data_IF_681914880970
#
_entry.id   IF_681914880970
#
_cell.length_a   1.000
_cell.length_b   1.000
_cell.length_c   1.000
_cell.angle_alpha   90.00
_cell.angle_beta   90.00
_cell.angle_gamma   90.00
#
_symmetry.space_group_name_H-M   'P 1'
#
loop_
_entity.id
_entity.type
_entity.pdbx_description
1 polymer ?
#
# COMPACT_ATOMS: atom_id res chain seq x y z
N UNK A 1 53.17 -13.00 -24.31
CA UNK A 1 52.42 -13.12 -22.97
C UNK A 1 51.23 -12.80 -22.89
N UNK A 2 49.94 -13.55 -23.60
CA UNK A 2 48.98 -13.21 -23.73
C UNK A 2 47.98 -12.40 -22.20
N UNK A 3 47.33 -11.26 -22.00
CA UNK A 3 46.71 -10.83 -21.06
C UNK A 3 45.57 -11.37 -21.22
N UNK A 4 45.43 -12.78 -20.66
CA UNK A 4 44.05 -13.06 -20.80
C UNK A 4 43.46 -12.94 -19.33
N UNK A 5 43.37 -12.12 -18.11
CA UNK A 5 43.26 -11.34 -16.95
C UNK A 5 42.46 -10.39 -18.24
N UNK A 6 42.74 -9.71 -18.75
CA UNK A 6 42.31 -8.56 -19.57
C UNK A 6 41.15 -8.84 -20.37
N UNK A 7 40.67 -9.72 -20.91
CA UNK A 7 39.72 -10.96 -21.46
C UNK A 7 38.73 -11.12 -20.47
N UNK A 8 39.47 -11.74 -19.28
CA UNK A 8 38.33 -12.10 -18.18
C UNK A 8 37.50 -10.74 -17.39
N UNK A 9 38.45 -9.52 -17.67
CA UNK A 9 37.64 -8.54 -16.92
C UNK A 9 36.96 -7.82 -17.80
N UNK A 10 37.26 -7.49 -19.11
CA UNK A 10 36.09 -7.62 -20.11
C UNK A 10 34.85 -8.33 -20.24
N UNK A 11 35.05 -9.58 -20.13
CA UNK A 11 33.78 -10.39 -19.96
C UNK A 11 33.16 -10.25 -18.89
N UNK A 12 33.42 -9.88 -17.26
CA UNK A 12 33.21 -9.38 -16.28
C UNK A 12 32.21 -8.21 -16.60
N UNK A 13 32.66 -6.85 -17.17
CA UNK A 13 32.61 -5.63 -17.01
C UNK A 13 31.28 -5.69 -18.41
N UNK A 14 30.86 -6.72 -19.38
CA UNK A 14 30.11 -7.12 -19.82
C UNK A 14 29.07 -7.55 -19.40
N UNK A 15 29.04 -9.27 -18.64
CA UNK A 15 28.53 -9.15 -18.00
C UNK A 15 27.51 -8.22 -17.18
N UNK A 16 28.24 -7.46 -16.40
CA UNK A 16 27.68 -6.51 -14.75
C UNK A 16 27.16 -5.71 -15.87
N UNK A 17 27.76 -4.89 -16.92
CA UNK A 17 26.59 -3.91 -17.58
C UNK A 17 24.95 -4.15 -18.29
N UNK A 18 25.19 -5.65 -18.57
CA UNK A 18 24.01 -6.50 -19.27
C UNK A 18 23.10 -6.70 -17.80
N UNK A 19 23.96 -7.03 -16.81
CA UNK A 19 22.71 -6.69 -15.62
C UNK A 19 22.07 -5.26 -15.62
N UNK A 20 22.75 -4.51 -15.51
CA UNK A 20 22.57 -3.52 -15.32
C UNK A 20 21.61 -2.62 -16.47
N UNK A 21 21.63 -2.73 -17.59
CA UNK A 21 20.63 -2.67 -18.33
C UNK A 21 19.10 -3.36 -18.09
N UNK A 22 19.22 -4.72 -17.91
CA UNK A 22 18.16 -5.46 -17.48
C UNK A 22 17.35 -4.50 -16.74
N UNK A 23 18.25 -4.31 -15.13
CA UNK A 23 17.55 -3.73 -14.27
C UNK A 23 16.97 -1.90 -14.17
N UNK A 24 17.50 -1.70 -15.27
CA UNK A 24 16.76 -0.09 -16.01
C UNK A 24 15.50 -0.66 -16.91
N UNK A 25 15.61 -1.64 -17.52
CA UNK A 25 14.50 -1.60 -18.48
C UNK A 25 12.60 -2.35 -17.60
N UNK A 26 13.56 -2.95 -16.57
CA UNK A 26 12.66 -3.38 -15.65
C UNK A 26 11.76 -2.51 -14.79
N UNK A 27 12.54 -1.28 -13.94
CA UNK A 27 12.44 -0.56 -13.47
C UNK A 27 12.42 0.73 -13.53
N UNK A 28 12.87 1.06 -15.01
CA UNK A 28 12.91 2.60 -14.92
C UNK A 28 11.30 3.14 -15.06
N UNK A 29 11.21 4.11 -13.95
CA UNK A 29 9.66 4.50 -14.23
C UNK A 29 9.63 5.53 -15.48
N UNK A 30 8.23 5.19 -15.85
CA UNK A 30 7.62 5.74 -17.21
C UNK A 30 7.80 7.15 -17.45
N UNK A 31 8.23 8.09 -17.81
CA UNK A 31 8.20 9.43 -17.71
C UNK A 31 6.43 9.67 -17.70
N UNK A 32 6.54 10.76 -16.83
CA UNK A 32 4.69 10.80 -15.88
C UNK A 32 4.53 11.71 -17.85
N UNK A 33 3.05 11.07 -18.22
CA UNK A 33 2.75 12.23 -19.36
C UNK A 33 2.42 13.69 -18.99
N UNK A 34 3.24 14.08 -20.45
CA UNK A 34 3.35 15.58 -20.35
C UNK A 34 1.62 16.08 -20.51
N UNK A 35 1.14 17.16 -19.65
CA UNK A 35 0.14 17.68 -19.54
C UNK A 35 -0.50 17.86 -21.13
N UNK A 36 -1.70 17.13 -21.75
CA UNK A 36 -2.33 17.76 -22.48
C UNK A 36 -2.50 19.20 -22.26
N UNK A 37 -1.87 20.12 -23.06
CA UNK A 37 -2.81 21.91 -23.03
C UNK A 37 -3.70 21.78 -23.74
N UNK A 38 -4.94 21.84 -23.18
CA UNK A 38 -5.99 22.43 -23.53
C UNK A 38 -5.85 23.35 -24.52
N UNK A 39 -6.69 23.58 -25.72
CA UNK A 39 -6.63 24.67 -26.30
C UNK A 39 -7.54 25.73 -25.49
N UNK A 40 -7.37 27.06 -26.08
CA UNK A 40 -8.24 28.09 -24.97
C UNK A 40 -9.47 28.02 -25.58
N UNK A 41 -10.43 27.52 -24.62
CA UNK A 41 -11.95 27.92 -24.70
C UNK A 41 -12.17 29.45 -23.84
N UNK A 42 -12.84 30.37 -24.63
CA UNK A 42 -13.13 31.96 -23.74
C UNK A 42 -13.35 31.89 -22.72
N UNK A 43 -13.22 33.46 -22.30
CA UNK A 43 -13.19 33.63 -20.87
C UNK A 43 -15.20 33.70 -20.41
N UNK A 44 -15.23 33.46 -19.10
CA UNK A 44 -16.28 34.33 -18.49
C UNK A 44 -15.72 34.46 -16.95
N UNK A 45 -15.96 35.66 -16.37
CA UNK A 45 -14.72 36.35 -14.97
C UNK A 45 -15.74 35.43 -13.75
N UNK A 46 -14.94 35.26 -12.94
CA UNK A 46 -15.11 35.36 -11.40
C UNK A 46 -14.75 34.22 -10.61
N UNK A 47 -13.99 35.24 -10.06
CA UNK A 47 -13.64 34.56 -8.15
C UNK A 47 -12.14 33.71 -8.25
N UNK A 48 -11.61 34.81 -6.96
CA UNK A 48 -10.31 34.40 -6.39
C UNK A 48 -10.92 32.86 -6.06
N UNK A 49 -9.24 32.14 -6.00
CA UNK A 49 -8.45 31.64 -4.31
C UNK A 49 -7.68 30.64 -5.11
N UNK A 50 -5.95 30.85 -4.13
CA UNK A 50 -5.06 29.85 -4.41
C UNK A 50 -4.83 28.74 -3.68
N UNK A 51 -3.66 27.99 -4.14
CA UNK A 51 -3.72 26.61 -4.56
C UNK A 51 -3.37 26.10 -2.90
N UNK A 52 -4.21 25.39 -2.57
CA UNK A 52 -4.20 23.82 -2.02
C UNK A 52 -3.53 22.56 -3.12
N UNK A 53 -2.54 21.63 -2.28
CA UNK A 53 -1.71 21.11 -2.92
C UNK A 53 -2.47 19.89 -2.88
N UNK A 54 -2.41 19.10 -4.03
CA UNK A 54 -3.32 18.01 -4.76
C UNK A 54 -2.52 16.98 -4.51
N UNK A 55 -2.44 16.14 -3.10
CA UNK A 55 -1.84 14.68 -2.76
C UNK A 55 -3.05 13.46 -2.79
N UNK A 56 -3.95 13.65 -3.79
CA UNK A 56 -4.81 12.89 -4.14
C UNK A 56 -5.05 11.71 -5.31
N UNK A 57 -3.82 11.69 -5.84
CA UNK A 57 -3.54 11.05 -7.76
C UNK A 57 -3.40 9.72 -7.14
N UNK A 58 -4.05 8.76 -6.06
CA UNK A 58 -3.92 7.46 -5.58
C UNK A 58 -4.94 6.72 -5.55
N UNK A 59 -6.20 7.76 -5.59
CA UNK A 59 -7.83 6.80 -5.15
C UNK A 59 -7.99 6.76 -6.56
N UNK A 60 -9.47 5.95 -7.11
CA UNK A 60 -10.08 6.20 -7.91
C UNK A 60 -11.13 6.94 -7.50
N UNK A 61 -11.45 8.50 -8.71
CA UNK A 61 -12.61 8.90 -8.19
C UNK A 61 -13.66 8.73 -8.45
N UNK A 62 -14.14 9.20 -7.09
CA UNK A 62 -15.75 8.51 -6.73
C UNK A 62 -16.34 10.16 -7.58
N UNK A 63 -17.65 9.80 -8.19
CA UNK A 63 -18.79 10.93 -8.55
C UNK A 63 -19.50 11.39 -7.19
N UNK A 64 -19.14 13.00 -7.11
CA UNK A 64 -19.51 13.77 -6.64
C UNK A 64 -20.62 13.85 -6.40
N UNK A 65 -21.65 13.12 -5.60
CA UNK A 65 -22.84 13.25 -5.35
C UNK A 65 -23.33 14.64 -3.53
N UNK A 66 -23.68 15.81 -4.36
CA UNK A 66 -23.51 16.83 -3.59
C UNK A 66 -25.17 16.11 -2.60
N UNK A 67 -24.80 15.96 -1.04
CA UNK A 67 -26.34 16.38 -0.65
C UNK A 67 -25.34 16.75 1.37
N UNK A 68 -26.22 17.53 1.81
CA UNK A 68 -25.71 18.01 3.04
C UNK A 68 -25.00 16.98 4.16
N UNK A 69 -23.94 17.94 4.76
CA UNK A 69 -23.09 16.88 6.04
C UNK A 69 -24.21 17.53 7.29
N UNK A 70 -24.25 16.46 7.88
CA UNK A 70 -24.84 16.76 9.27
C UNK A 70 -23.61 16.83 10.01
N UNK A 71 -23.80 17.70 10.83
CA UNK A 71 -22.24 18.14 11.99
C UNK A 71 -21.87 17.06 12.19
N UNK A 72 -20.53 17.05 12.50
CA UNK A 72 -19.32 15.72 12.94
C UNK A 72 -19.89 15.88 14.26
N UNK A 73 -20.71 14.81 14.65
CA UNK A 73 -20.31 14.46 16.12
C UNK A 73 -19.15 13.51 16.45
N UNK A 74 -18.37 14.27 17.08
CA UNK A 74 -17.16 14.23 17.58
C UNK A 74 -17.69 12.62 18.74
N UNK A 75 -17.35 11.50 17.59
CA UNK A 75 -17.32 10.43 18.56
C UNK A 75 -15.94 10.14 19.21
N UNK A 76 -16.96 10.05 20.80
CA UNK A 76 -15.99 9.91 22.15
C UNK A 76 -14.89 8.92 21.54
N UNK A 77 -14.19 8.75 22.01
CA UNK A 77 -13.33 7.35 21.87
C UNK A 77 -13.63 6.26 22.49
N UNK A 78 -15.28 5.90 22.22
CA UNK A 78 -15.77 4.63 22.65
C UNK A 78 -15.52 3.62 22.92
N UNK A 79 -15.51 3.27 24.16
CA UNK A 79 -14.32 1.86 25.20
C UNK A 79 -13.94 0.85 23.97
N UNK A 80 -13.08 0.28 23.88
CA UNK A 80 -12.53 -0.34 22.85
C UNK A 80 -13.45 -1.83 22.64
N UNK A 81 -14.44 -1.95 21.97
CA UNK A 81 -15.12 -3.11 21.76
C UNK A 81 -14.23 -3.98 21.97
N UNK A 82 -14.56 -5.18 23.08
CA UNK A 82 -13.58 -6.36 22.66
C UNK A 82 -13.28 -6.70 21.15
N UNK A 83 -12.13 -6.80 20.73
CA UNK A 83 -11.34 -6.93 19.12
C UNK A 83 -12.14 -8.54 18.81
N UNK A 84 -12.75 -8.53 17.80
CA UNK A 84 -13.67 -10.49 18.00
C UNK A 84 -12.41 -10.56 17.19
N UNK A 85 -11.46 -11.35 17.17
CA UNK A 85 -10.20 -11.98 16.16
C UNK A 85 -10.66 -13.14 16.07
N UNK A 86 -11.18 -13.73 14.78
CA UNK A 86 -11.07 -14.95 13.65
C UNK A 86 -8.87 -15.57 13.48
N UNK A 87 -9.34 -16.63 14.22
CA UNK A 87 -7.94 -17.31 14.03
C UNK A 87 -8.31 -18.21 12.63
N UNK A 88 -7.69 -18.16 12.08
CA UNK A 88 -7.25 -18.95 10.19
C UNK A 88 -5.74 -19.79 10.19
N UNK A 89 -6.07 -20.95 9.90
CA UNK A 89 -4.80 -21.68 9.75
C UNK A 89 -4.95 -22.41 8.84
N UNK A 90 -3.43 -22.63 8.26
CA UNK A 90 -3.56 -23.45 6.96
C UNK A 90 -2.43 -23.87 6.50
N UNK A 91 -1.71 -24.79 6.03
CA UNK A 91 -0.78 -25.69 5.72
C UNK A 91 0.67 -24.80 5.86
N UNK A 92 0.61 -23.30 5.47
CA UNK A 92 1.95 -22.57 5.40
C UNK A 92 1.45 -21.02 6.00
N UNK A 93 0.21 -20.80 6.48
CA UNK A 93 -0.22 -19.60 6.43
C UNK A 93 -0.84 -19.40 7.89
N UNK A 94 -0.76 -18.75 8.93
CA UNK A 94 -1.60 -18.67 10.16
C UNK A 94 -2.23 -17.23 10.83
N UNK A 95 -3.22 -16.88 10.21
CA UNK A 95 -3.83 -15.34 10.06
C UNK A 95 -5.04 -14.80 11.32
N UNK A 96 -4.69 -14.05 12.11
CA UNK A 96 -5.78 -13.44 12.97
C UNK A 96 -6.44 -11.73 11.97
N UNK A 97 -8.02 -11.91 12.20
CA UNK A 97 -8.67 -11.21 11.59
C UNK A 97 -9.54 -10.54 12.49
N UNK A 98 -9.73 -9.38 12.25
CA UNK A 98 -10.45 -8.59 13.40
C UNK A 98 -11.84 -8.44 12.10
N UNK A 99 -12.77 -9.04 13.06
CA UNK A 99 -14.50 -9.02 12.55
C UNK A 99 -14.68 -7.83 12.73
N UNK A 100 -14.11 -6.42 13.06
CA UNK A 100 -14.69 -5.38 12.92
C UNK A 100 -14.09 -4.50 11.73
N UNK A 101 -13.92 -5.01 10.27
CA UNK A 101 -13.95 -4.34 8.88
C UNK A 101 -12.78 -5.20 8.03
N UNK A 102 -12.84 -6.76 8.47
CA UNK A 102 -12.32 -7.79 7.83
C UNK A 102 -10.69 -7.12 7.86
N UNK A 103 -10.02 -6.76 8.65
CA UNK A 103 -8.40 -6.48 8.65
C UNK A 103 -8.07 -8.02 9.55
N UNK A 104 -6.69 -7.81 8.39
CA UNK A 104 -5.78 -8.90 9.15
C UNK A 104 -4.58 -8.28 9.86
N UNK A 105 -4.67 -8.48 11.28
CA UNK A 105 -4.12 -7.83 12.08
C UNK A 105 -2.47 -8.68 12.64
N UNK A 106 -2.61 -9.44 12.22
CA UNK A 106 -1.78 -11.01 12.49
C UNK A 106 -1.36 -11.79 11.61
N UNK A 107 -0.01 -12.10 11.15
CA UNK A 107 -0.07 -13.07 9.84
C UNK A 107 1.47 -13.70 10.19
N UNK A 108 1.43 -15.36 10.21
CA UNK A 108 3.20 -16.34 10.77
C UNK A 108 2.70 -16.72 9.34
N UNK A 109 4.14 -17.47 9.29
CA UNK A 109 4.73 -18.45 8.20
C UNK A 109 5.12 -19.59 9.25
N UNK A 110 4.12 -20.92 9.27
CA UNK A 110 4.60 -21.80 10.28
C UNK A 110 5.70 -22.43 9.91
N UNK A 111 5.99 -22.55 8.67
CA UNK A 111 6.76 -23.45 8.18
C UNK A 111 8.44 -22.65 8.01
N UNK A 112 8.42 -21.79 7.79
CA UNK A 112 9.26 -20.63 7.40
C UNK A 112 9.64 -19.85 8.69
N UNK A 113 11.07 -21.02 9.32
CA UNK A 113 11.54 -19.96 10.45
C UNK A 113 12.23 -18.86 10.31
N UNK A 114 12.54 -17.86 11.43
CA UNK A 114 13.44 -16.55 11.34
C UNK A 114 14.71 -16.79 11.12
N UNK A 115 14.82 -17.89 12.28
CA UNK A 115 16.46 -18.34 12.14
C UNK A 115 16.53 -20.27 11.61
N UNK A 116 17.23 -20.39 10.63
CA UNK A 116 17.28 -22.01 10.28
C UNK A 116 18.23 -22.66 11.59
N UNK A 117 18.49 -22.11 12.62
CA UNK A 117 18.97 -22.49 13.70
C UNK A 117 17.48 -22.51 14.96
N UNK A 118 16.61 -21.81 15.11
CA UNK A 118 15.05 -22.14 15.45
C UNK A 118 14.32 -22.21 14.51
N UNK A 119 14.20 -23.73 14.45
CA UNK A 119 13.01 -23.78 13.56
C UNK A 119 11.47 -23.61 14.48
N UNK A 120 11.03 -23.12 15.60
CA UNK A 120 10.06 -23.16 16.56
C UNK A 120 9.89 -22.00 16.42
N UNK A 121 10.45 -20.74 15.61
CA UNK A 121 10.02 -19.38 15.60
C UNK A 121 9.74 -19.02 14.12
N UNK A 122 8.37 -19.05 13.86
CA UNK A 122 8.49 -18.57 13.27
C UNK A 122 8.50 -16.93 12.27
N UNK A 123 8.54 -16.57 11.24
CA UNK A 123 8.24 -15.58 9.95
C UNK A 123 7.02 -14.99 10.58
N UNK A 124 7.16 -13.94 11.34
CA UNK A 124 5.46 -12.75 11.52
C UNK A 124 5.32 -11.98 10.61
N UNK A 125 4.88 -12.09 9.26
CA UNK A 125 5.02 -10.90 8.44
C UNK A 125 4.30 -9.42 8.88
N UNK A 126 2.75 -9.80 9.63
CA UNK A 126 1.95 -8.73 9.92
C UNK A 126 2.00 -8.82 11.65
N UNK A 127 1.67 -8.03 12.39
CA UNK A 127 2.09 -7.62 13.66
C UNK A 127 1.01 -5.97 14.08
N UNK A 128 0.53 -6.70 15.28
CA UNK A 128 -0.73 -5.43 14.86
C UNK A 128 0.35 -3.84 16.52
N UNK A 129 1.40 -4.81 17.23
CA UNK A 129 2.19 -3.91 17.83
C UNK A 129 2.76 -2.66 17.79
N UNK A 130 2.76 -1.67 18.22
CA UNK A 130 3.34 -0.74 17.79
C UNK A 130 4.66 -0.37 17.64
N UNK A 131 5.44 -1.45 17.97
CA UNK A 131 7.01 -1.54 17.49
C UNK A 131 7.63 -2.41 15.98
N UNK A 132 6.67 -3.00 15.99
CA UNK A 132 6.63 -3.88 14.00
C UNK A 132 5.37 -3.69 13.48
N UNK A 133 4.87 -2.75 13.62
CA UNK A 133 3.32 -2.26 13.23
C UNK A 133 3.02 -2.32 11.85
N UNK A 134 2.81 -3.55 11.80
CA UNK A 134 2.31 -3.88 9.96
C UNK A 134 0.84 -4.52 9.92
N UNK A 135 -0.29 -4.10 9.32
CA UNK A 135 -1.48 -4.39 9.16
C UNK A 135 -1.91 -4.37 7.77
N UNK A 136 -2.75 -5.16 7.24
CA UNK A 136 -3.24 -5.27 6.03
C UNK A 136 -4.65 -4.72 6.00
N UNK A 137 -5.35 -3.86 5.90
CA UNK A 137 -6.92 -3.04 6.10
C UNK A 137 -7.91 -3.16 4.64
N UNK A 138 -8.66 -3.82 4.38
CA UNK A 138 -9.59 -3.81 3.28
C UNK A 138 -10.93 -3.29 3.60
N UNK A 139 -11.71 -2.90 2.77
CA UNK A 139 -13.37 -2.66 3.45
C UNK A 139 -14.20 -1.37 1.97
N UNK A 140 -15.13 -1.35 2.26
CA UNK A 140 -16.25 -1.33 1.28
C UNK A 140 -16.32 0.50 1.37
N UNK A 141 -16.22 1.62 0.75
CA UNK A 141 -16.31 2.79 1.43
C UNK A 141 -18.27 3.07 0.33
N UNK A 142 -18.48 4.14 0.99
CA UNK A 142 -20.02 4.04 0.46
C UNK A 142 -19.44 5.49 -0.57
N UNK A 143 -20.65 6.06 -1.35
CA UNK A 143 -20.25 7.19 -1.96
C UNK A 143 -20.69 8.41 -1.56
N UNK A 144 -22.09 8.26 -0.51
CA UNK A 144 -22.61 8.91 0.19
C UNK A 144 -23.07 8.03 1.45
N UNK A 145 -23.35 8.61 3.13
CA UNK A 145 -23.94 7.52 3.85
C UNK A 145 -23.48 7.19 4.88
N UNK A 146 -23.96 6.95 5.76
CA UNK A 146 -22.75 5.81 6.84
C UNK A 146 -22.38 4.80 6.03
N UNK A 147 -20.77 4.27 6.38
CA UNK A 147 -20.13 3.59 5.88
C UNK A 147 -20.53 2.29 6.41
N UNK A 148 -20.70 1.09 5.78
CA UNK A 148 -21.23 -0.11 5.94
C UNK A 148 -20.26 -0.75 6.99
N UNK A 149 -19.92 -0.29 8.39
CA UNK A 149 -19.27 -0.44 9.50
C UNK A 149 -20.24 -1.40 10.36
N UNK A 150 -19.68 -2.74 10.63
CA UNK A 150 -20.71 -3.56 12.42
C UNK A 150 -21.53 -1.99 12.54
N UNK A 151 -22.77 -2.15 12.85
CA UNK A 151 -23.75 -1.42 13.70
C UNK A 151 -23.62 -2.45 14.97
N UNK A 152 -23.37 -1.27 16.21
CA UNK A 152 -23.30 -1.97 17.52
C UNK A 152 -24.72 -2.45 17.70
#
# INVERSE_FOLDING_TARGET
MDNLRLFLWLGLGLLLFMSWQTWQLDYATPPAAEPATAAPAAATSGGEESPAATAAEELPALPEAAEAAPAAAQSEAGAATPRQLVSVHTDVLDVEIDLSGGNLVRASLPRYPVHKDQPDVPVVLLSPEPEDYYVIRSGLRALAGPEPGPAT
#
